data_IF_361138531282
#
_entry.id   IF_361138531282
#
_cell.length_a   1.000
_cell.length_b   1.000
_cell.length_c   1.000
_cell.angle_alpha   90.00
_cell.angle_beta   90.00
_cell.angle_gamma   90.00
#
_symmetry.space_group_name_H-M   'P 1'
#
loop_
_entity.id
_entity.type
_entity.pdbx_description
1 polymer ?
#
# COMPACT_ATOMS: atom_id res chain seq x y z
N UNK A 1 25.64 14.81 10.05
CA UNK A 1 26.27 13.74 10.21
C UNK A 1 24.75 12.87 9.11
N UNK A 2 25.27 12.50 7.98
CA UNK A 2 24.26 11.53 7.54
C UNK A 2 23.87 10.74 7.94
N UNK A 3 22.33 10.40 8.28
CA UNK A 3 22.10 9.26 8.70
C UNK A 3 22.16 8.08 7.67
N UNK A 4 22.58 6.73 8.53
CA UNK A 4 23.42 5.50 7.51
C UNK A 4 21.75 5.13 7.27
N UNK A 5 21.60 4.61 5.95
CA UNK A 5 20.71 3.89 5.20
C UNK A 5 20.17 2.54 5.71
N UNK A 6 19.18 2.58 6.52
CA UNK A 6 18.98 1.43 6.95
C UNK A 6 17.40 0.65 5.97
N UNK A 7 18.21 -0.95 5.27
CA UNK A 7 17.15 -1.40 4.71
C UNK A 7 15.77 -1.55 4.84
N UNK A 8 15.66 -2.36 6.23
CA UNK A 8 14.64 -2.76 7.09
C UNK A 8 13.51 -1.45 7.09
N UNK A 9 14.50 -0.41 7.79
CA UNK A 9 13.17 0.77 8.21
C UNK A 9 12.55 0.92 6.57
N UNK A 10 13.21 1.31 5.73
CA UNK A 10 12.93 1.58 4.88
C UNK A 10 11.99 0.85 3.69
N UNK A 11 12.14 -1.04 3.98
CA UNK A 11 10.91 -1.60 3.85
C UNK A 11 9.69 -1.50 4.43
N UNK A 12 9.98 -1.19 5.53
CA UNK A 12 8.98 -0.87 6.95
C UNK A 12 7.92 0.44 6.78
N UNK A 13 8.70 1.20 5.93
CA UNK A 13 8.00 2.77 5.27
C UNK A 13 7.09 2.51 4.24
N UNK A 14 7.85 1.95 3.31
CA UNK A 14 7.04 1.70 2.28
C UNK A 14 6.06 0.74 2.41
N UNK A 15 5.52 -0.02 3.48
CA UNK A 15 4.66 -0.98 3.75
C UNK A 15 3.39 0.17 4.47
N UNK A 16 4.04 0.54 5.44
CA UNK A 16 3.33 1.46 6.09
C UNK A 16 2.91 2.73 5.78
N UNK A 17 3.32 3.22 4.49
CA UNK A 17 3.03 4.42 3.58
C UNK A 17 1.86 3.88 2.89
N UNK A 18 1.86 2.62 2.34
CA UNK A 18 0.08 2.49 1.97
C UNK A 18 -0.61 1.77 2.01
N UNK A 19 -0.16 1.03 3.43
CA UNK A 19 -1.30 0.99 4.53
C UNK A 19 -1.87 1.92 5.35
N UNK A 20 -1.51 3.05 5.42
CA UNK A 20 -2.13 3.95 5.99
C UNK A 20 -2.97 5.25 4.87
N UNK A 21 -2.21 5.00 3.53
CA UNK A 21 -2.89 5.43 2.60
C UNK A 21 -4.50 4.58 2.44
N UNK A 22 -4.07 3.40 2.40
CA UNK A 22 -5.26 2.94 2.41
C UNK A 22 -6.52 2.44 3.19
N UNK A 23 -5.84 2.88 4.52
CA UNK A 23 -6.35 2.54 5.83
C UNK A 23 -7.68 3.79 5.67
N UNK A 24 -7.04 5.16 5.32
CA UNK A 24 -7.84 6.07 5.52
C UNK A 24 -8.87 6.58 4.21
N UNK A 25 -8.58 6.37 3.37
CA UNK A 25 -9.47 5.50 1.90
C UNK A 25 -10.59 4.84 2.88
N UNK A 26 -10.56 3.64 2.96
CA UNK A 26 -11.30 2.86 3.72
C UNK A 26 -12.17 3.48 5.09
N UNK A 27 -11.52 4.16 5.63
CA UNK A 27 -12.35 5.26 7.53
C UNK A 27 -13.53 6.21 6.54
N UNK A 28 -12.66 6.52 5.36
CA UNK A 28 -13.99 7.44 4.83
C UNK A 28 -15.01 7.00 3.68
N UNK A 29 -14.82 5.98 3.02
CA UNK A 29 -15.76 5.40 2.79
C UNK A 29 -16.70 4.63 4.07
N UNK A 30 -16.63 3.69 4.92
CA UNK A 30 -17.36 3.64 5.72
C UNK A 30 -18.18 4.96 7.12
N UNK A 31 -17.22 6.08 6.62
CA UNK A 31 -17.92 7.18 7.19
C UNK A 31 -18.87 7.63 6.13
N UNK A 32 -18.88 7.60 5.05
CA UNK A 32 -20.18 8.12 3.64
C UNK A 32 -21.35 6.88 3.76
N UNK A 33 -20.81 5.65 3.90
CA UNK A 33 -21.74 4.53 3.64
C UNK A 33 -23.00 4.99 5.27
N UNK A 34 -23.11 5.55 6.02
CA UNK A 34 -23.01 5.79 7.53
C UNK A 34 -24.11 6.93 6.85
N UNK A 35 -24.01 7.68 6.80
CA UNK A 35 -25.07 9.00 6.34
C UNK A 35 -25.78 8.10 5.47
N UNK A 36 -27.01 9.01 5.52
CA UNK A 36 -28.35 9.10 4.40
C UNK A 36 -28.39 10.36 3.73
N UNK A 37 -28.20 9.99 2.52
CA UNK A 37 -27.92 11.30 1.53
C UNK A 37 -29.58 11.52 0.63
N UNK A 38 -30.06 12.59 0.76
CA UNK A 38 -31.01 13.25 -0.33
C UNK A 38 -30.57 12.95 -1.61
N UNK A 39 -30.78 13.35 -2.58
CA UNK A 39 -30.73 13.20 -4.35
C UNK A 39 -29.41 14.41 -4.63
N UNK A 40 -29.71 15.57 -4.29
CA UNK A 40 -28.96 16.69 -3.92
C UNK A 40 -27.61 16.17 -3.97
N UNK A 41 -27.44 15.87 -2.43
CA UNK A 41 -26.29 15.03 -1.69
C UNK A 41 -25.49 13.93 -2.58
N UNK A 42 -26.30 12.98 -3.38
CA UNK A 42 -26.12 12.13 -3.92
C UNK A 42 -24.57 12.46 -4.78
N UNK A 43 -24.77 13.86 -5.33
CA UNK A 43 -23.51 13.75 -6.36
C UNK A 43 -22.32 14.24 -5.64
N UNK A 44 -22.84 15.01 -4.05
CA UNK A 44 -21.41 14.58 -3.44
C UNK A 44 -20.99 13.64 -2.98
N UNK A 45 -22.27 12.77 -2.71
CA UNK A 45 -21.15 11.21 -2.01
C UNK A 45 -20.68 10.57 -3.56
N UNK A 46 -20.91 10.74 -4.26
CA UNK A 46 -20.57 10.42 -5.76
C UNK A 46 -19.41 10.69 -5.98
N UNK A 47 -18.62 12.10 -5.57
CA UNK A 47 -17.89 13.15 -5.79
C UNK A 47 -16.91 12.28 -4.71
N UNK A 48 -17.51 12.38 -3.67
CA UNK A 48 -16.34 11.10 -2.38
C UNK A 48 -15.93 9.87 -2.13
N UNK A 49 -16.84 9.14 -2.93
CA UNK A 49 -16.38 7.73 -3.11
C UNK A 49 -15.67 7.54 -4.40
N UNK A 50 -15.45 8.88 -5.46
CA UNK A 50 -14.49 8.75 -6.31
C UNK A 50 -12.73 8.96 -5.89
N UNK A 51 -13.11 10.19 -4.82
CA UNK A 51 -12.10 10.25 -4.28
C UNK A 51 -11.41 8.98 -3.35
N UNK A 52 -12.50 8.08 -2.49
CA UNK A 52 -11.71 7.11 -1.78
C UNK A 52 -11.20 6.18 -2.72
N UNK A 53 -11.75 5.86 -4.19
CA UNK A 53 -11.21 5.03 -5.17
C UNK A 53 -9.75 5.70 -5.98
N UNK A 54 -9.67 6.69 -6.11
CA UNK A 54 -8.69 7.47 -6.61
C UNK A 54 -7.50 7.23 -5.49
N UNK A 55 -7.68 7.57 -4.49
CA UNK A 55 -7.10 7.23 -2.96
C UNK A 55 -6.45 6.10 -3.08
N UNK A 56 -7.07 4.65 -3.00
CA UNK A 56 -6.71 3.45 -3.06
C UNK A 56 -6.02 2.99 -4.28
N UNK A 57 -5.97 3.71 -5.58
CA UNK A 57 -5.37 3.47 -6.76
C UNK A 57 -3.88 4.14 -7.05
N UNK A 58 -4.02 5.61 -6.23
CA UNK A 58 -2.87 6.04 -6.10
C UNK A 58 -1.79 5.22 -5.10
N UNK A 59 -2.56 5.17 -3.72
CA UNK A 59 -1.64 3.93 -2.67
C UNK A 59 -0.99 2.27 -3.66
N UNK A 60 -1.65 2.06 -3.97
CA UNK A 60 -1.41 0.86 -5.56
C UNK A 60 -0.53 0.88 -6.55
N UNK A 61 -0.24 2.00 -6.94
CA UNK A 61 0.65 3.01 -7.84
C UNK A 61 1.74 3.05 -7.33
N UNK A 62 2.07 4.00 -6.25
CA UNK A 62 2.89 3.95 -5.09
C UNK A 62 3.94 3.02 -4.66
N UNK A 63 3.09 2.30 -4.54
CA UNK A 63 3.56 0.51 -3.72
C UNK A 63 4.21 0.41 -4.92
N UNK A 64 3.62 -0.61 -5.40
CA UNK A 64 3.99 -0.79 -7.12
C UNK A 64 5.28 -0.26 -7.52
N UNK A 65 5.33 1.14 -7.94
CA UNK A 65 6.67 1.65 -8.29
C UNK A 65 7.98 1.81 -7.34
N UNK A 66 7.42 1.54 -6.16
CA UNK A 66 8.69 1.27 -4.83
C UNK A 66 9.17 0.33 -4.61
N UNK A 67 8.30 -0.80 -5.16
CA UNK A 67 8.71 -2.76 -5.11
C UNK A 67 9.32 -2.71 -6.67
N UNK A 68 8.99 -2.29 -7.27
CA UNK A 68 9.53 -2.40 -8.49
C UNK A 68 10.95 -1.68 -9.03
N UNK A 69 11.07 -0.81 -8.01
CA UNK A 69 12.38 0.17 -7.75
C UNK A 69 13.26 -1.06 -7.61
N UNK A 70 12.95 -1.21 -6.47
CA UNK A 70 14.02 -2.48 -5.63
C UNK A 70 13.63 -3.77 -5.79
N UNK A 71 13.32 -3.80 -6.51
CA UNK A 71 13.14 -5.42 -7.86
C UNK A 71 13.94 -5.47 -8.90
N UNK A 72 14.43 -4.14 -9.23
CA UNK A 72 15.78 -4.16 -10.03
C UNK A 72 17.07 -3.42 -9.50
N UNK A 73 17.24 -3.06 -8.40
CA UNK A 73 18.52 -3.09 -7.55
C UNK A 73 18.70 -4.91 -6.88
N UNK A 74 19.94 -4.82 -7.65
CA UNK A 74 20.86 -6.00 -7.62
C UNK A 74 21.93 -6.45 -6.17
N UNK A 75 21.48 -4.73 -5.73
CA UNK A 75 22.21 -5.10 -4.13
C UNK A 75 21.77 -5.79 -2.89
N UNK A 76 22.72 -6.51 -2.20
CA UNK A 76 21.68 -6.75 -1.01
C UNK A 76 20.90 -6.25 -0.02
N UNK A 77 21.22 -5.12 0.13
CA UNK A 77 19.84 -4.14 0.79
C UNK A 77 18.78 -3.93 0.11
N UNK A 78 19.22 -3.79 -1.30
CA UNK A 78 17.16 -4.24 -2.14
C UNK A 78 16.53 -5.33 -1.65
N UNK A 79 17.03 -6.45 -1.34
CA UNK A 79 16.51 -8.02 -0.84
C UNK A 79 16.12 -7.79 0.68
N UNK A 80 17.03 -6.99 1.19
CA UNK A 80 16.54 -6.60 2.47
C UNK A 80 15.10 -5.75 3.11
N UNK A 81 15.29 -4.98 1.85
CA UNK A 81 13.59 -3.63 1.88
C UNK A 81 12.78 -4.83 1.68
N UNK A 82 12.87 -5.25 -0.02
CA UNK A 82 11.90 -6.61 -0.35
C UNK A 82 11.32 -7.72 0.99
N UNK A 83 12.29 -8.19 1.59
CA UNK A 83 11.65 -9.10 2.70
C UNK A 83 11.12 -8.39 3.71
N UNK A 84 12.10 -7.06 4.14
CA UNK A 84 11.07 -6.23 5.21
C UNK A 84 9.72 -5.68 5.02
N UNK A 85 9.22 -5.38 3.52
CA UNK A 85 8.09 -5.36 2.95
C UNK A 85 7.23 -6.60 3.26
N UNK A 86 7.60 -7.79 2.86
CA UNK A 86 7.13 -9.08 2.94
C UNK A 86 6.49 -9.68 4.48
N UNK A 87 7.35 -9.29 5.32
CA UNK A 87 7.38 -9.49 6.79
C UNK A 87 5.63 -8.62 7.60
N UNK A 88 5.92 -7.22 6.86
CA UNK A 88 4.73 -6.68 7.04
C UNK A 88 3.34 -6.42 6.58
N UNK A 89 3.81 -6.53 4.91
CA UNK A 89 2.43 -7.06 4.26
C UNK A 89 1.59 -8.85 4.24
N UNK A 90 2.72 -9.63 3.94
CA UNK A 90 2.42 -10.88 3.50
C UNK A 90 1.27 -11.75 4.81
N UNK A 91 0.66 -11.29 6.20
CA UNK A 91 -0.05 -11.71 6.56
C UNK A 91 -1.15 -11.29 6.54
N UNK A 92 -1.61 -10.13 5.73
CA UNK A 92 -2.87 -9.02 5.97
C UNK A 92 -3.57 -9.10 4.72
N UNK A 93 -4.99 -9.64 5.39
CA UNK A 93 -6.01 -9.93 4.47
C UNK A 93 -6.67 -8.92 3.39
N UNK A 94 -6.51 -7.33 3.86
CA UNK A 94 -6.89 -6.14 3.70
C UNK A 94 -5.92 -5.46 2.58
N UNK A 95 -4.90 -6.17 1.98
CA UNK A 95 -4.26 -5.42 0.55
C UNK A 95 -5.75 -5.06 -0.61
N UNK A 96 -5.21 -4.14 -1.21
CA UNK A 96 -5.71 -4.33 -2.76
C UNK A 96 -5.21 -5.43 -3.40
N UNK A 97 -5.72 -5.35 -4.88
CA UNK A 97 -5.48 -6.68 -5.66
C UNK A 97 -4.24 -6.79 -6.31
N UNK A 98 -3.28 -5.54 -6.75
CA UNK A 98 -2.13 -5.47 -7.44
C UNK A 98 -1.26 -5.64 -6.08
N UNK A 99 -1.43 -4.68 -4.66
CA UNK A 99 -0.65 -5.56 -4.00
C UNK A 99 -0.46 -6.06 -3.26
N UNK A 100 -1.48 -7.13 -3.34
CA UNK A 100 -1.41 -8.96 -2.78
C UNK A 100 -0.75 -9.66 -3.46
N UNK A 101 -0.86 -9.21 -4.95
CA UNK A 101 -0.19 -9.94 -6.36
C UNK A 101 1.41 -9.76 -6.15
N UNK A 102 1.46 -8.19 -5.48
CA UNK A 102 2.99 -7.91 -5.87
C UNK A 102 4.00 -8.63 -4.38
N UNK A 103 2.94 -8.95 -3.31
CA UNK A 103 3.49 -9.61 -1.93
C UNK A 103 3.40 -11.05 -2.50
N UNK A 104 3.07 -11.17 -2.59
CA UNK A 104 2.84 -13.18 -3.21
C UNK A 104 3.63 -13.59 -4.01
N UNK A 105 4.08 -12.38 -5.20
CA UNK A 105 4.84 -13.33 -5.71
C UNK A 105 6.40 -12.78 -5.08
N UNK A 106 6.86 -11.57 -4.11
CA UNK A 106 7.75 -11.34 -3.38
C UNK A 106 8.10 -12.21 -2.48
N UNK A 107 6.98 -13.45 -1.94
CA UNK A 107 7.28 -14.77 -1.04
C UNK A 107 8.00 -15.36 -2.22
N UNK A 108 6.61 -15.79 -3.49
CA UNK A 108 7.84 -16.79 -4.27
C UNK A 108 9.11 -16.51 -4.40
N UNK A 109 9.68 -15.82 -5.09
CA UNK A 109 10.99 -15.08 -5.34
C UNK A 109 11.80 -15.07 -4.41
N UNK A 110 11.79 -14.40 -3.03
CA UNK A 110 12.80 -14.26 -1.86
C UNK A 110 12.96 -15.84 -1.27
N UNK A 111 11.96 -16.66 -1.10
CA UNK A 111 11.67 -18.06 -0.62
C UNK A 111 11.19 -18.06 0.82
N UNK A 112 10.75 -19.27 1.49
CA UNK A 112 10.48 -19.45 2.52
C UNK A 112 11.12 -18.08 3.82
N UNK A 113 11.53 -17.55 4.53
CA UNK A 113 11.94 -17.19 5.44
C UNK A 113 12.29 -18.11 6.77
#
# INVERSE_FOLDING_TARGET
MAEEFNPVEEGRRIAHEYLSKRGWAREWRRTLSRQLYPEVQREEFEAKQRQCDQMEEEAEEVFSRNVERWRHDPSPQAKEVLHAIVDVMGKRLDLGFFAKRIVDRLKRELGPM
#
